data_IF_897963271896
#
_entry.id   IF_897963271896
#
_cell.length_a   1.000
_cell.length_b   1.000
_cell.length_c   1.000
_cell.angle_alpha   90.00
_cell.angle_beta   90.00
_cell.angle_gamma   90.00
#
_symmetry.space_group_name_H-M   'P 1'
#
loop_
_entity.id
_entity.type
_entity.pdbx_description
1 polymer ?
#
# COMPACT_ATOMS: atom_id res chain seq x y z
N UNK A 1 -2.07 -15.89 -21.11
CA UNK A 1 -1.70 -15.00 -19.96
C UNK A 1 -1.70 -13.93 -20.06
N UNK A 2 -2.10 -12.98 -19.41
CA UNK A 2 -2.37 -11.42 -18.99
C UNK A 2 -1.54 -11.00 -18.08
N UNK A 3 -2.03 -9.42 -18.46
CA UNK A 3 -1.05 -8.26 -17.77
C UNK A 3 -1.95 -7.48 -16.85
N UNK A 4 -1.16 -6.79 -15.77
CA UNK A 4 -2.07 -6.05 -14.89
C UNK A 4 -2.33 -4.35 -15.40
N UNK A 5 -2.99 -4.16 -15.54
CA UNK A 5 -3.31 -2.77 -16.12
C UNK A 5 -3.11 -1.56 -15.48
N UNK A 6 -2.95 -2.05 -14.45
CA UNK A 6 -2.47 -0.88 -13.13
C UNK A 6 -1.48 -1.03 -12.61
N UNK A 7 -0.64 0.30 -12.26
CA UNK A 7 0.28 0.07 -11.10
C UNK A 7 -0.58 0.41 -9.49
N UNK A 8 0.05 -0.68 -8.47
CA UNK A 8 -0.32 -0.57 -7.63
C UNK A 8 0.63 -0.66 -6.13
N UNK A 9 0.70 -0.15 -4.76
CA UNK A 9 1.34 0.13 -3.94
C UNK A 9 0.27 -0.20 -2.58
N UNK A 10 1.88 -0.59 -1.48
CA UNK A 10 1.11 -0.68 0.03
C UNK A 10 1.11 0.29 0.62
N UNK A 11 0.69 0.99 1.27
CA UNK A 11 0.21 2.02 2.24
C UNK A 11 1.44 1.34 3.66
N UNK A 12 2.32 2.22 4.10
CA UNK A 12 2.68 1.79 5.45
C UNK A 12 2.88 3.57 6.46
N UNK A 13 3.64 2.87 7.78
CA UNK A 13 4.23 4.57 8.67
C UNK A 13 5.23 4.88 8.56
N UNK A 14 5.31 5.86 8.12
CA UNK A 14 7.22 5.97 8.04
C UNK A 14 7.34 6.96 9.50
N UNK A 15 7.82 6.26 10.26
CA UNK A 15 8.21 6.88 11.68
C UNK A 15 9.12 8.23 11.65
N UNK A 16 9.91 8.51 10.36
CA UNK A 16 10.53 9.46 10.64
C UNK A 16 9.48 11.00 10.07
N UNK A 17 8.54 10.27 9.44
CA UNK A 17 7.50 11.35 8.85
C UNK A 17 6.42 11.53 10.29
N UNK A 18 6.19 10.80 10.84
CA UNK A 18 4.87 10.37 11.76
C UNK A 18 3.62 10.48 10.95
N UNK A 19 3.70 9.69 9.72
CA UNK A 19 2.70 9.82 8.41
C UNK A 19 2.95 8.60 7.73
N UNK A 20 1.65 8.51 7.10
CA UNK A 20 1.72 7.50 5.84
C UNK A 20 2.78 7.79 4.61
N UNK A 21 3.20 6.47 4.21
CA UNK A 21 3.81 6.67 3.00
C UNK A 21 3.09 5.17 2.12
N UNK A 22 3.84 5.25 1.29
CA UNK A 22 3.10 4.72 0.07
C UNK A 22 4.82 3.95 -0.82
N UNK A 23 4.87 2.27 -1.13
CA UNK A 23 5.99 1.37 -1.76
C UNK A 23 5.43 0.55 -2.59
N UNK A 24 5.70 1.22 -3.95
CA UNK A 24 5.17 0.20 -5.42
C UNK A 24 5.63 -0.91 -5.12
N UNK A 25 4.09 -2.02 -5.09
CA UNK A 25 4.22 -3.42 -5.32
C UNK A 25 4.55 -4.04 -6.44
N UNK A 26 3.34 -3.63 -7.56
CA UNK A 26 3.62 -3.90 -8.63
C UNK A 26 3.42 -2.68 -9.90
N UNK A 27 3.45 -2.62 -10.85
CA UNK A 27 3.88 -1.98 -11.87
C UNK A 27 2.67 -2.82 -13.14
N UNK A 28 2.12 -1.26 -13.43
CA UNK A 28 1.26 -2.07 -14.94
C UNK A 28 2.06 -2.51 -16.20
N UNK A 29 1.19 -3.66 -16.75
CA UNK A 29 2.49 -4.47 -17.24
C UNK A 29 2.89 -5.85 -16.69
N UNK A 30 2.91 -6.00 -15.74
CA UNK A 30 3.23 -7.70 -14.69
C UNK A 30 2.10 -8.05 -15.55
N UNK A 31 2.94 -9.50 -16.05
CA UNK A 31 2.12 -10.60 -16.32
C UNK A 31 1.58 -11.42 -14.97
N UNK A 32 0.79 -11.72 -15.34
CA UNK A 32 0.10 -12.80 -14.28
C UNK A 32 -0.58 -14.40 -15.20
N UNK A 33 -0.50 -15.75 -13.84
CA UNK A 33 -0.14 -15.39 -12.71
C UNK A 33 1.67 -15.57 -12.97
N UNK A 34 1.86 -15.52 -11.48
CA UNK A 34 3.48 -15.36 -11.30
C UNK A 34 3.75 -16.47 -10.74
N UNK A 35 5.00 -16.88 -11.21
CA UNK A 35 5.94 -18.20 -10.84
C UNK A 35 6.69 -17.97 -9.46
N UNK A 36 7.33 -16.55 -9.08
CA UNK A 36 7.87 -16.50 -8.44
C UNK A 36 7.49 -15.08 -7.72
N UNK A 37 7.41 -14.64 -6.54
CA UNK A 37 7.29 -13.49 -5.77
C UNK A 37 7.52 -12.03 -6.32
N UNK A 38 6.40 -11.61 -6.62
CA UNK A 38 6.45 -10.23 -7.14
C UNK A 38 7.36 -9.15 -6.26
N UNK A 39 7.36 -9.32 -5.08
CA UNK A 39 7.36 -8.71 -4.14
C UNK A 39 7.58 -9.51 -2.55
N UNK A 40 8.69 -8.85 -1.92
CA UNK A 40 8.86 -9.54 -0.58
C UNK A 40 9.28 -8.18 0.54
N UNK A 41 8.36 -7.98 1.63
CA UNK A 41 8.13 -7.19 2.58
C UNK A 41 8.14 -7.72 4.04
N UNK A 42 9.17 -7.05 4.62
CA UNK A 42 9.02 -6.87 6.08
C UNK A 42 7.76 -5.72 7.06
N UNK A 43 7.12 -6.16 7.21
CA UNK A 43 6.17 -5.60 8.39
C UNK A 43 6.58 -5.24 9.67
N UNK A 44 6.62 -4.09 10.02
CA UNK A 44 7.32 -3.08 11.30
C UNK A 44 5.73 -3.03 12.17
N UNK A 45 5.42 -3.15 13.38
CA UNK A 45 4.47 -2.97 14.03
C UNK A 45 4.51 -1.23 14.34
N UNK A 46 3.38 -0.09 14.38
CA UNK A 46 3.74 1.26 14.06
C UNK A 46 3.67 1.98 15.45
N UNK A 47 2.96 1.14 16.59
CA UNK A 47 3.01 1.16 18.07
C UNK A 47 3.06 0.31 19.05
N UNK A 48 3.39 0.39 20.15
CA UNK A 48 3.78 -0.54 21.20
C UNK A 48 2.51 -1.58 21.32
N UNK A 49 2.54 -2.39 21.81
CA UNK A 49 1.23 -3.34 22.02
C UNK A 49 0.14 -3.97 20.71
N UNK A 50 0.80 -3.14 19.78
CA UNK A 50 -0.06 -3.62 18.60
C UNK A 50 -0.63 -4.94 18.07
N UNK A 51 -1.54 -5.52 18.01
CA UNK A 51 -1.78 -6.83 17.75
C UNK A 51 -2.35 -7.43 16.14
N UNK A 52 -2.97 -6.07 15.47
CA UNK A 52 -3.73 -5.86 14.17
C UNK A 52 -2.69 -5.10 13.22
N UNK A 53 -1.76 -5.83 12.54
CA UNK A 53 -1.10 -5.03 10.98
C UNK A 53 -1.54 -4.91 10.16
N UNK A 54 -2.04 -4.02 9.74
CA UNK A 54 -3.11 -4.49 8.16
C UNK A 54 -2.17 -4.21 6.88
N UNK A 55 -2.81 -4.68 6.07
CA UNK A 55 -2.62 -4.82 4.82
C UNK A 55 -3.30 -3.78 4.02
N UNK A 56 -3.33 -2.55 3.65
CA UNK A 56 -3.90 -1.72 2.65
C UNK A 56 -3.06 -1.22 1.16
N UNK A 57 -3.77 -1.74 0.39
CA UNK A 57 -3.84 -1.90 -1.28
C UNK A 57 -3.93 -0.86 -1.84
N UNK A 58 -3.46 -0.05 -2.29
CA UNK A 58 -3.57 1.11 -2.84
C UNK A 58 -3.55 0.91 -4.74
N UNK A 59 -4.44 1.65 -5.87
CA UNK A 59 -4.29 1.27 -7.03
C UNK A 59 -3.64 2.67 -7.75
N UNK A 60 -2.87 3.14 -8.41
CA UNK A 60 -2.51 4.34 -8.73
C UNK A 60 -2.85 5.09 -9.62
N UNK A 61 -4.13 5.90 -10.01
CA UNK A 61 -4.34 6.19 -11.32
C UNK A 61 -3.53 7.05 -12.37
N UNK A 62 -3.67 6.54 -13.68
CA UNK A 62 -2.67 7.07 -14.47
C UNK A 62 -2.34 8.45 -14.07
N UNK A 63 -3.24 9.39 -14.01
CA UNK A 63 -3.03 11.04 -14.33
C UNK A 63 -1.61 11.28 -13.79
N UNK A 64 -1.59 11.01 -12.60
CA UNK A 64 -0.10 11.26 -12.51
C UNK A 64 1.20 11.34 -13.07
N UNK A 65 1.21 10.43 -13.72
CA UNK A 65 2.33 10.35 -14.90
C UNK A 65 1.94 11.14 -16.21
N UNK A 66 0.84 11.83 -16.31
CA UNK A 66 0.72 12.94 -17.75
C UNK A 66 1.08 14.55 -17.05
N UNK A 67 1.26 14.87 -15.89
CA UNK A 67 1.17 15.73 -15.33
C UNK A 67 2.64 16.46 -15.96
N UNK A 68 2.50 17.49 -16.26
CA UNK A 68 3.53 18.23 -17.30
C UNK A 68 3.73 19.75 -16.83
N UNK A 69 3.14 20.22 -15.85
CA UNK A 69 2.80 21.48 -15.40
C UNK A 69 2.76 21.54 -13.58
N UNK A 70 3.82 22.06 -12.57
CA UNK A 70 3.60 22.58 -11.44
C UNK A 70 1.71 22.75 -11.36
N UNK A 71 1.03 21.75 -10.51
CA UNK A 71 -0.01 22.36 -10.13
C UNK A 71 0.09 23.16 -9.04
N UNK A 72 -1.85 24.27 -9.22
CA UNK A 72 -1.42 25.32 -8.41
C UNK A 72 -3.08 24.81 -7.53
N UNK A 73 -3.44 25.35 -6.85
CA UNK A 73 -5.01 25.13 -5.78
C UNK A 73 -5.28 26.95 -5.03
N UNK A 74 -6.26 26.88 -5.42
CA UNK A 74 -7.48 27.94 -5.47
C UNK A 74 -7.65 27.52 -4.01
N UNK A 75 -6.69 29.07 -2.55
CA UNK A 75 -6.97 28.72 -1.26
C UNK A 75 -8.08 30.32 -1.04
N UNK A 76 -8.67 29.90 -0.38
CA UNK A 76 -9.45 31.24 0.44
C UNK A 76 -8.90 32.10 1.26
N UNK A 77 -8.50 32.74 1.76
CA UNK A 77 -7.49 33.07 3.40
C UNK A 77 -8.95 33.51 4.44
N UNK A 78 -9.14 34.15 5.20
CA UNK A 78 -10.11 33.96 6.17
C UNK A 78 -11.21 35.39 5.72
N UNK A 79 -10.84 36.54 5.05
CA UNK A 79 -11.35 37.25 4.50
C UNK A 79 -12.03 37.29 3.16
N UNK A 80 -12.17 36.11 2.63
CA UNK A 80 -12.42 35.34 1.53
C UNK A 80 -12.07 35.47 0.19
N UNK A 81 -10.46 36.50 0.72
CA UNK A 81 -9.79 36.82 -0.84
C UNK A 81 -8.71 35.36 -1.47
N UNK A 82 -9.29 34.90 -2.68
CA UNK A 82 -8.64 33.37 -3.39
C UNK A 82 -7.17 34.16 -3.19
N UNK A 83 -6.88 32.87 -3.02
CA UNK A 83 -4.93 33.07 -3.55
C UNK A 83 -4.61 31.79 -4.22
N UNK A 84 -3.98 31.58 -4.86
CA UNK A 84 -2.94 30.69 -5.30
C UNK A 84 -1.68 30.21 -4.80
N UNK A 85 -2.12 28.64 -4.44
CA UNK A 85 -0.20 28.32 -4.14
C UNK A 85 -0.38 27.06 -4.81
N UNK A 86 1.17 26.82 -5.00
CA UNK A 86 1.48 26.00 -5.61
C UNK A 86 1.11 24.37 -4.45
N UNK A 87 0.43 23.32 -5.36
CA UNK A 87 0.39 22.21 -4.51
C UNK A 87 1.83 21.25 -4.81
N UNK A 88 1.78 20.48 -3.45
CA UNK A 88 2.76 19.60 -3.60
C UNK A 88 2.95 18.48 -4.29
N UNK A 89 4.14 18.17 -4.99
CA UNK A 89 3.35 17.17 -5.98
C UNK A 89 3.33 16.08 -5.74
N UNK A 90 3.91 15.67 -4.63
CA UNK A 90 3.75 14.32 -3.96
C UNK A 90 2.51 14.19 -3.34
N UNK A 91 1.59 15.16 -2.84
CA UNK A 91 0.37 15.47 -2.38
C UNK A 91 -0.82 15.23 -3.42
N UNK A 92 -0.63 16.05 -4.65
CA UNK A 92 -1.47 15.99 -5.90
C UNK A 92 -1.24 14.48 -6.71
N UNK A 93 0.11 13.34 -6.47
CA UNK A 93 -0.06 12.41 -6.86
C UNK A 93 -0.74 11.60 -6.13
N UNK A 94 -0.72 11.60 -4.68
CA UNK A 94 -1.60 10.60 -3.70
C UNK A 94 -3.29 11.24 -4.16
N UNK A 95 -3.41 11.74 -4.71
CA UNK A 95 -4.99 12.16 -5.16
C UNK A 95 -5.65 11.47 -5.87
N UNK A 96 -4.34 10.50 -6.76
CA UNK A 96 -4.87 9.13 -7.70
C UNK A 96 -5.02 8.18 -7.24
N UNK A 97 -4.88 8.25 -5.69
CA UNK A 97 -4.27 6.99 -4.97
C UNK A 97 -5.71 6.22 -4.27
N UNK A 98 -5.98 4.96 -5.18
CA UNK A 98 -7.47 4.59 -4.75
C UNK A 98 -7.11 3.28 -3.85
N UNK A 99 -7.70 3.66 -2.70
CA UNK A 99 -7.65 2.35 -1.43
C UNK A 99 -8.51 1.23 -1.81
N UNK A 100 -8.01 0.26 -2.29
CA UNK A 100 -8.76 -0.59 -3.09
C UNK A 100 -9.39 -1.93 -2.08
N UNK A 101 -8.66 -2.36 -0.52
CA UNK A 101 -9.42 -2.97 -0.09
C UNK A 101 -9.77 -2.55 1.02
N UNK A 102 -10.31 -1.11 1.11
CA UNK A 102 -11.12 -0.85 2.45
C UNK A 102 -12.15 -1.18 3.06
N UNK A 103 -12.52 -1.99 1.91
CA UNK A 103 -14.20 -2.46 2.71
C UNK A 103 -14.23 -3.79 3.32
N UNK A 104 -12.58 -4.38 2.89
CA UNK A 104 -12.80 -6.05 3.37
C UNK A 104 -11.40 -5.90 3.46
N UNK A 105 -10.66 -5.17 4.52
CA UNK A 105 -8.93 -5.14 4.96
C UNK A 105 -8.47 -6.52 5.28
N UNK A 106 -7.63 -7.02 5.08
CA UNK A 106 -6.65 -8.06 5.25
C UNK A 106 -5.80 -7.67 6.98
N UNK A 107 -5.85 -8.19 7.91
CA UNK A 107 -4.94 -8.12 8.84
C UNK A 107 -3.76 -9.13 9.33
N UNK A 108 -2.80 -8.67 9.49
CA UNK A 108 -2.29 -9.63 9.92
C UNK A 108 -2.10 -9.89 11.54
N UNK A 109 -2.36 -10.90 12.01
CA UNK A 109 -2.64 -10.76 13.73
C UNK A 109 -1.26 -11.38 14.47
N UNK A 110 -1.03 -10.15 15.25
CA UNK A 110 0.50 -10.70 16.08
C UNK A 110 -0.35 -11.37 17.35
N UNK A 111 0.02 -12.48 17.92
CA UNK A 111 0.19 -13.26 18.97
C UNK A 111 1.44 -13.39 19.30
N UNK A 112 1.69 -13.46 20.78
CA UNK A 112 1.59 -11.88 21.53
C UNK A 112 1.66 -10.68 20.93
N UNK A 113 1.36 -9.55 21.17
CA UNK A 113 1.53 -8.26 20.91
C UNK A 113 2.88 -7.58 20.43
N UNK A 114 3.20 -7.32 19.09
CA UNK A 114 3.78 -6.75 18.67
C UNK A 114 4.64 -5.49 19.07
N UNK A 115 6.08 -4.99 19.85
CA UNK A 115 6.66 -3.94 20.04
C UNK A 115 6.83 -2.71 19.48
N UNK A 116 6.48 -1.52 19.72
CA UNK A 116 7.10 -0.46 17.98
C UNK A 116 8.02 -0.44 17.38
N UNK A 117 8.14 -0.37 16.24
CA UNK A 117 9.28 -0.64 15.65
C UNK A 117 9.55 -1.96 15.20
N UNK A 118 8.89 -3.20 16.29
CA UNK A 118 9.42 -4.63 15.51
C UNK A 118 8.97 -5.43 14.37
N UNK A 119 9.99 -5.51 13.69
CA UNK A 119 10.01 -6.41 12.36
C UNK A 119 9.15 -7.54 12.98
N UNK A 120 7.78 -7.71 12.14
CA UNK A 120 6.88 -8.80 13.10
C UNK A 120 6.62 -9.95 12.08
N UNK A 121 6.26 -9.02 10.84
CA UNK A 121 5.97 -10.34 9.62
C UNK A 121 6.30 -10.02 8.67
N UNK A 122 7.05 -11.37 7.62
CA UNK A 122 7.16 -11.60 6.85
C UNK A 122 6.61 -11.69 5.61
N UNK A 123 6.22 -11.10 4.40
CA UNK A 123 5.32 -10.98 3.26
C UNK A 123 5.59 -10.95 2.22
N UNK A 124 5.12 -12.22 1.75
CA UNK A 124 5.65 -12.24 0.12
C UNK A 124 4.22 -12.14 -0.57
N UNK A 125 4.42 -11.45 -1.84
CA UNK A 125 3.32 -11.06 -2.81
C UNK A 125 3.42 -11.96 -3.99
N UNK A 126 2.00 -12.68 -4.40
CA UNK A 126 2.21 -13.91 -5.88
C UNK A 126 0.45 -13.13 -6.11
N UNK A 127 0.57 -13.28 -7.54
CA UNK A 127 -0.82 -13.02 -8.52
C UNK A 127 -1.30 -14.03 -8.96
N UNK A 128 -2.73 -14.96 -8.68
CA UNK A 128 -2.91 -16.08 -9.25
C UNK A 128 -3.56 -15.64 -10.58
N UNK A 129 -3.73 -17.11 -11.05
CA UNK A 129 -4.27 -17.01 -12.58
C UNK A 129 -5.81 -16.64 -12.34
N UNK A 130 -6.58 -16.23 -11.94
CA UNK A 130 -7.79 -15.35 -11.26
C UNK A 130 -7.52 -13.77 -11.21
N UNK A 131 -6.04 -13.26 -11.04
CA UNK A 131 -5.97 -11.59 -10.77
C UNK A 131 -5.98 -11.43 -9.48
N UNK A 132 -5.70 -12.07 -8.92
CA UNK A 132 -6.43 -12.06 -7.08
C UNK A 132 -4.59 -11.77 -6.91
N UNK A 133 -4.14 -10.80 -5.96
CA UNK A 133 -3.38 -10.43 -5.03
C UNK A 133 -2.94 -11.30 -3.85
N UNK A 134 -2.20 -12.31 -3.93
CA UNK A 134 -2.22 -13.42 -3.16
C UNK A 134 -0.90 -12.91 -1.95
N UNK A 135 -1.04 -13.29 -0.47
CA UNK A 135 -0.09 -13.13 0.35
C UNK A 135 0.35 -14.42 0.94
N UNK A 136 1.03 -14.64 1.43
CA UNK A 136 1.99 -15.64 2.15
C UNK A 136 2.80 -15.05 3.37
N UNK A 137 2.12 -15.02 4.44
CA UNK A 137 2.87 -14.27 5.88
C UNK A 137 3.51 -15.33 6.94
N UNK A 138 4.46 -14.63 7.37
CA UNK A 138 4.69 -15.30 8.30
C UNK A 138 5.45 -14.62 9.71
N UNK A 139 4.75 -14.55 10.63
CA UNK A 139 5.33 -14.19 12.25
C UNK A 139 6.91 -14.44 12.19
N UNK A 140 7.65 -13.18 12.60
CA UNK A 140 9.13 -13.69 13.11
C UNK A 140 9.59 -13.97 14.19
N UNK A 141 8.20 -13.77 15.27
CA UNK A 141 8.81 -13.92 16.72
C UNK A 141 8.51 -15.24 16.62
N UNK A 142 7.21 -15.82 16.47
CA UNK A 142 6.28 -17.22 16.55
C UNK A 142 7.35 -17.64 15.45
N UNK A 143 7.82 -17.77 14.69
CA UNK A 143 7.95 -18.90 13.62
C UNK A 143 6.80 -19.65 12.28
N UNK A 144 5.63 -19.21 12.64
CA UNK A 144 4.31 -19.43 12.20
C UNK A 144 4.09 -18.83 10.93
N UNK A 145 3.32 -19.62 10.24
CA UNK A 145 3.09 -18.86 8.69
C UNK A 145 1.68 -18.61 9.11
N UNK A 146 0.93 -17.82 8.91
CA UNK A 146 -0.38 -17.25 9.69
C UNK A 146 -0.91 -17.03 8.18
N UNK A 147 -0.75 -16.84 7.53
CA UNK A 147 -1.37 -16.45 5.92
C UNK A 147 -0.98 -17.58 4.54
N UNK A 148 -1.36 -18.20 3.75
CA UNK A 148 -0.86 -19.17 2.86
C UNK A 148 -1.29 -18.40 1.54
N UNK A 149 -1.01 -18.19 0.92
CA UNK A 149 -1.82 -17.90 -0.57
C UNK A 149 -3.10 -17.03 -0.38
N UNK A 150 -3.24 -16.24 0.78
CA UNK A 150 -4.58 -15.77 0.99
C UNK A 150 -4.21 -14.59 0.26
N UNK A 151 -6.32 -14.53 0.02
CA UNK A 151 -6.46 -13.30 -1.20
C UNK A 151 -6.04 -12.29 -0.55
N UNK A 152 -6.18 -11.07 -1.11
CA UNK A 152 -5.82 -9.67 -0.61
C UNK A 152 -7.07 -8.91 -1.08
N UNK A 153 -7.01 -8.75 -2.61
CA UNK A 153 -7.77 -7.83 -3.63
C UNK A 153 -7.49 -8.91 -4.52
N UNK A 154 -9.20 -8.73 -5.90
CA UNK A 154 -8.67 -8.80 -6.93
C UNK A 154 -8.47 -7.53 -7.61
N UNK A 155 -7.25 -7.79 -8.52
CA UNK A 155 -6.68 -6.55 -9.44
C UNK A 155 -7.34 -6.29 -10.87
N UNK A 156 -7.02 -5.23 -11.31
CA UNK A 156 -7.59 -4.58 -12.78
C UNK A 156 -6.67 -4.51 -13.44
#
# INVERSE_FOLDING_TARGET
>A
FDHIQHDYAIRYVDPRKNDYDYRMLLRKGTPYPTTEPLAHLTIKASHEGQSELGIAIFELGEHFRQRTATPVELVFDPQGAARVRPVDPDEEERRYYFWVNEHSPTFLHADPPAEKGEPRFEVEFHIDGNKRLLITARDLRTKKITHRNHPVIRLT
#
